data_IF_293991978331
#
_entry.id   IF_293991978331
#
_cell.length_a   1.000
_cell.length_b   1.000
_cell.length_c   1.000
_cell.angle_alpha   90.00
_cell.angle_beta   90.00
_cell.angle_gamma   90.00
#
_symmetry.space_group_name_H-M   'P 1'
#
loop_
_entity.id
_entity.type
_entity.pdbx_description
1 polymer ?
#
# COMPACT_ATOMS: atom_id res chain seq x y z
N UNK A 1 -17.25 8.44 -9.47
CA UNK A 1 -16.30 7.67 -10.01
C UNK A 1 -16.32 6.34 -8.97
N UNK A 2 -16.17 5.46 -9.98
CA UNK A 2 -16.42 4.22 -10.01
C UNK A 2 -14.95 3.83 -8.64
N UNK A 3 -15.07 2.97 -7.50
CA UNK A 3 -13.93 2.96 -6.77
C UNK A 3 -13.61 1.69 -6.71
N UNK A 4 -12.27 0.62 -7.08
CA UNK A 4 -11.72 -0.33 -6.89
C UNK A 4 -11.21 -0.30 -5.61
N UNK A 5 -11.24 -1.54 -4.99
CA UNK A 5 -10.38 -2.20 -3.90
C UNK A 5 -9.64 -3.14 -4.58
N UNK A 6 -8.58 -2.17 -4.08
CA UNK A 6 -7.01 -3.18 -4.11
C UNK A 6 -6.15 -3.51 -2.93
N UNK A 7 -6.11 -5.17 -3.02
CA UNK A 7 -5.46 -5.89 -2.04
C UNK A 7 -4.44 -6.13 -1.89
N UNK A 8 -3.42 -5.84 -1.11
CA UNK A 8 -2.06 -6.61 -1.08
C UNK A 8 -1.32 -7.00 0.43
N UNK A 9 -0.67 -7.94 0.17
CA UNK A 9 -0.02 -8.43 1.49
C UNK A 9 1.37 -7.90 1.16
N UNK A 10 1.18 -6.78 2.81
CA UNK A 10 2.57 -6.35 3.15
C UNK A 10 3.43 -7.04 3.94
N UNK A 11 4.41 -7.26 3.65
CA UNK A 11 5.50 -8.40 4.50
C UNK A 11 6.88 -7.71 4.64
N UNK A 12 7.02 -8.00 5.96
CA UNK A 12 7.75 -7.18 7.21
C UNK A 12 8.60 -8.32 8.00
N UNK A 13 9.92 -8.46 7.03
CA UNK A 13 10.96 -10.00 7.75
C UNK A 13 10.10 -11.22 7.94
N UNK A 14 9.28 -11.26 9.92
CA UNK A 14 8.55 -12.65 9.53
C UNK A 14 7.03 -12.46 9.84
N UNK A 15 6.69 -11.21 9.87
CA UNK A 15 5.25 -10.74 9.82
C UNK A 15 5.23 -10.59 8.81
N UNK A 16 3.49 -10.48 8.39
CA UNK A 16 2.79 -9.87 7.11
C UNK A 16 1.33 -9.72 7.49
N UNK A 17 0.52 -9.00 6.78
CA UNK A 17 -0.16 -8.45 6.66
C UNK A 17 -1.17 -8.16 5.63
N UNK A 18 -2.36 -8.55 5.48
CA UNK A 18 -3.39 -7.87 4.30
C UNK A 18 -4.24 -6.78 4.50
N UNK A 19 -3.94 -5.98 3.57
CA UNK A 19 -4.24 -4.64 3.33
C UNK A 19 -4.81 -4.44 2.48
N UNK A 20 -5.93 -3.67 2.49
CA UNK A 20 -6.48 -3.03 1.55
C UNK A 20 -6.96 -1.84 1.48
N UNK A 21 -7.43 -1.22 0.19
CA UNK A 21 -6.65 0.08 -0.51
C UNK A 21 -8.27 0.57 -1.40
N UNK A 22 -8.81 1.64 -1.36
CA UNK A 22 -9.57 2.52 -2.10
C UNK A 22 -8.75 3.26 -2.73
N UNK A 23 -8.85 3.18 -4.41
CA UNK A 23 -8.43 3.77 -5.39
C UNK A 23 -9.77 3.79 -6.53
N UNK A 24 -9.66 4.93 -7.40
CA UNK A 24 -10.13 5.03 -8.50
C UNK A 24 -9.99 3.54 -9.22
N UNK A 25 -11.44 3.52 -10.43
CA UNK A 25 -10.80 2.43 -11.28
C UNK A 25 -10.75 2.99 -12.65
N UNK A 26 -9.57 3.14 -12.66
CA UNK A 26 -8.60 3.73 -13.51
C UNK A 26 -7.64 2.64 -14.50
N UNK A 27 -7.23 2.38 -15.40
CA UNK A 27 -5.97 1.70 -16.14
C UNK A 27 -4.67 2.66 -15.23
N UNK A 28 -5.22 3.57 -15.27
CA UNK A 28 -4.27 4.72 -14.85
C UNK A 28 -3.66 4.33 -13.13
N UNK A 29 -4.92 4.45 -12.53
CA UNK A 29 -4.72 4.28 -11.36
C UNK A 29 -3.99 2.34 -10.84
N UNK A 30 -4.49 1.69 -11.68
CA UNK A 30 -3.84 0.15 -11.49
C UNK A 30 -2.51 0.55 -12.00
N UNK A 31 -2.02 1.18 -12.81
CA UNK A 31 -0.88 1.48 -13.14
C UNK A 31 0.25 2.36 -11.62
N UNK A 32 -0.09 2.75 -11.39
CA UNK A 32 0.44 3.72 -9.96
C UNK A 32 0.20 2.71 -8.60
N UNK A 33 -0.89 1.83 -8.73
CA UNK A 33 -0.63 0.74 -7.14
C UNK A 33 0.36 0.16 -8.35
N UNK A 34 0.23 -0.62 -8.85
CA UNK A 34 1.49 -1.53 -9.05
C UNK A 34 3.38 -0.40 -9.35
N UNK A 35 3.69 0.53 -9.61
CA UNK A 35 4.58 1.35 -9.45
C UNK A 35 4.51 1.47 -7.42
N UNK A 36 3.58 2.20 -7.31
CA UNK A 36 3.89 2.00 -5.46
C UNK A 36 4.23 1.16 -4.87
N UNK A 37 3.75 -0.41 -5.19
CA UNK A 37 4.00 -1.88 -4.60
C UNK A 37 5.50 -1.89 -4.92
N UNK A 38 5.95 -1.56 -6.25
CA UNK A 38 7.37 -1.65 -6.46
C UNK A 38 8.09 -0.82 -5.26
N UNK A 39 7.81 0.03 -4.45
CA UNK A 39 8.28 0.61 -3.66
C UNK A 39 8.62 0.59 -2.16
N UNK A 40 7.76 -1.14 -1.91
CA UNK A 40 7.65 -1.28 -0.78
C UNK A 40 8.75 -1.98 0.06
N UNK A 41 9.36 -2.79 -1.23
CA UNK A 41 10.78 -3.26 -0.58
C UNK A 41 11.72 -2.09 -0.06
N UNK A 42 11.98 -1.11 -0.65
CA UNK A 42 12.84 -0.12 -0.32
C UNK A 42 12.18 0.69 0.95
N UNK A 43 11.13 0.92 1.25
CA UNK A 43 10.30 1.14 2.13
C UNK A 43 10.63 0.44 3.31
N UNK A 44 10.35 -0.88 3.21
CA UNK A 44 10.62 -1.78 4.32
C UNK A 44 12.20 -2.08 4.91
N UNK A 45 13.32 -1.31 4.16
CA UNK A 45 14.78 -1.75 4.62
C UNK A 45 14.73 0.03 5.02
N UNK A 46 13.67 0.97 5.25
CA UNK A 46 14.13 1.92 5.63
C UNK A 46 13.26 2.03 7.30
N UNK A 47 12.30 0.71 7.39
CA UNK A 47 11.51 0.61 8.79
C UNK A 47 12.55 -0.17 9.78
N UNK A 48 11.99 0.33 11.00
CA UNK A 48 12.71 -0.32 11.96
C UNK A 48 11.55 -1.78 12.63
N UNK A 49 10.34 -1.78 12.24
CA UNK A 49 9.43 -2.22 12.62
C UNK A 49 7.94 -2.57 11.53
N UNK A 50 7.81 -3.66 12.03
CA UNK A 50 5.94 -3.99 11.12
C UNK A 50 5.13 -2.67 11.59
N UNK A 51 5.22 -2.29 12.63
CA UNK A 51 4.32 -1.27 12.94
C UNK A 51 4.28 -0.09 12.16
N UNK A 52 5.69 0.71 11.90
CA UNK A 52 6.10 1.22 10.95
C UNK A 52 6.25 1.33 9.86
N UNK A 53 6.28 0.08 9.27
CA UNK A 53 6.27 -0.39 7.96
C UNK A 53 4.61 -0.09 7.25
N UNK A 54 3.65 -0.79 8.43
CA UNK A 54 2.54 -0.40 8.11
C UNK A 54 1.53 0.57 8.09
N UNK A 55 2.46 1.42 8.85
CA UNK A 55 1.64 3.03 8.72
C UNK A 55 2.50 3.78 7.14
N UNK A 56 3.90 3.79 7.59
CA UNK A 56 4.90 4.36 6.27
C UNK A 56 4.41 3.58 4.43
N UNK A 57 3.73 2.53 4.64
CA UNK A 57 3.16 1.95 3.43
C UNK A 57 1.82 2.45 3.23
N UNK A 58 1.10 2.61 4.10
CA UNK A 58 -0.42 3.39 4.18
C UNK A 58 -0.28 5.11 3.99
N UNK A 59 1.10 6.05 3.93
CA UNK A 59 1.24 6.78 3.64
C UNK A 59 1.46 7.25 2.48
N UNK A 60 2.33 6.17 2.26
CA UNK A 60 3.08 6.18 0.56
C UNK A 60 1.97 5.67 -0.23
N UNK A 61 0.57 4.95 -0.25
CA UNK A 61 -0.21 4.61 -0.83
C UNK A 61 -1.52 6.17 -0.94
N UNK A 62 -1.28 6.50 0.33
CA UNK A 62 -2.49 7.56 0.50
C UNK A 62 -1.66 9.03 -0.48
N UNK A 63 -0.53 8.78 -0.17
CA UNK A 63 0.31 10.29 -1.32
C UNK A 63 -0.47 9.55 -2.99
N UNK A 64 -0.21 8.76 -3.18
CA UNK A 64 -0.89 8.70 -4.91
C UNK A 64 -2.01 8.16 -5.19
N UNK A 65 -3.10 8.12 -4.15
CA UNK A 65 -4.49 8.37 -4.32
C UNK A 65 -5.19 6.89 -3.80
N UNK A 66 -4.64 6.09 -2.55
CA UNK A 66 -4.83 4.58 -2.27
C UNK A 66 -5.27 5.46 -0.92
N UNK A 67 -6.71 5.03 -0.33
CA UNK A 67 -6.87 5.13 1.29
C UNK A 67 -7.15 3.77 1.37
N UNK A 68 -6.61 3.81 3.03
CA UNK A 68 -6.47 2.33 3.55
C UNK A 68 -7.93 1.91 4.31
N UNK A 69 -8.62 1.01 3.91
CA UNK A 69 -10.23 0.75 4.25
C UNK A 69 -10.07 0.05 5.87
N UNK A 70 -8.87 -0.24 6.08
CA UNK A 70 -8.54 -0.47 7.62
C UNK A 70 -7.97 1.04 8.38
N UNK A 71 -8.84 1.21 9.29
CA UNK A 71 -8.59 2.19 10.66
C UNK A 71 -8.20 1.27 11.67
#
# INVERSE_FOLDING_TARGET
MVEKAYNINLKFDSWSSQCWFLGEDSPEAEQRFIEVRQQLPALAETCRNPLQFSQRAAELFRQNGFDRVHK
#
